data_IF_567612856982
#
_entry.id   IF_567612856982
#
_cell.length_a   1.000
_cell.length_b   1.000
_cell.length_c   1.000
_cell.angle_alpha   90.00
_cell.angle_beta   90.00
_cell.angle_gamma   90.00
#
_symmetry.space_group_name_H-M   'P 1'
#
loop_
_entity.id
_entity.type
_entity.pdbx_description
1 polymer ?
#
# COMPACT_ATOMS: atom_id res chain seq x y z
N UNK A 1 -1.34 -22.69 -10.14
CA UNK A 1 -1.04 -21.75 -9.01
C UNK A 1 -1.88 -22.30 -7.64
N UNK A 2 -0.77 -22.49 -6.70
CA UNK A 2 -1.41 -22.96 -5.33
C UNK A 2 -1.79 -21.98 -4.09
N UNK A 3 -1.18 -20.55 -4.68
CA UNK A 3 -1.08 -19.36 -4.02
C UNK A 3 -2.89 -18.78 -3.49
N UNK A 4 -3.29 -18.60 -2.66
CA UNK A 4 -4.25 -18.27 -2.18
C UNK A 4 -4.73 -16.67 -2.64
N UNK A 5 -3.44 -15.92 -2.65
CA UNK A 5 -3.41 -14.42 -2.85
C UNK A 5 -3.09 -14.37 -4.52
N UNK A 6 -2.14 -15.32 -4.96
CA UNK A 6 -2.02 -15.00 -6.29
C UNK A 6 -3.14 -15.80 -7.16
N UNK A 7 -3.90 -16.79 -6.67
CA UNK A 7 -5.27 -17.06 -7.10
C UNK A 7 -6.53 -15.97 -7.51
N UNK A 8 -6.53 -15.49 -5.93
CA UNK A 8 -7.58 -13.50 -5.77
C UNK A 8 -6.97 -13.13 -7.27
N UNK A 9 -6.05 -12.18 -7.09
CA UNK A 9 -4.90 -11.86 -8.31
C UNK A 9 -5.79 -12.42 -9.65
N UNK A 10 -5.15 -13.92 -9.83
CA UNK A 10 -6.21 -14.03 -11.08
C UNK A 10 -7.78 -14.06 -11.05
N UNK A 11 -8.08 -13.10 -10.46
CA UNK A 11 -9.32 -13.32 -10.45
C UNK A 11 -9.75 -11.68 -10.71
N UNK A 12 -8.90 -11.20 -9.58
CA UNK A 12 -8.84 -9.65 -10.06
C UNK A 12 -8.33 -8.75 -11.39
N UNK A 13 -7.48 -8.99 -11.47
CA UNK A 13 -6.91 -8.03 -12.82
C UNK A 13 -7.33 -8.54 -13.51
N UNK A 14 -7.67 -9.81 -14.31
CA UNK A 14 -8.20 -9.27 -15.83
C UNK A 14 -9.76 -8.35 -15.37
N UNK A 15 -10.40 -8.67 -14.12
CA UNK A 15 -11.66 -7.31 -14.00
C UNK A 15 -11.38 -6.04 -14.13
N UNK A 16 -10.00 -5.82 -13.57
CA UNK A 16 -9.71 -4.59 -13.64
C UNK A 16 -9.20 -3.85 -14.95
N UNK A 17 -8.61 -4.70 -15.59
CA UNK A 17 -8.00 -4.75 -17.28
C UNK A 17 -9.01 -4.50 -17.71
N UNK A 18 -10.37 -4.91 -17.74
CA UNK A 18 -11.11 -4.91 -19.02
C UNK A 18 -12.21 -3.54 -18.78
N UNK A 19 -12.20 -3.12 -17.06
CA UNK A 19 -12.46 -1.88 -16.66
C UNK A 19 -11.64 -0.96 -16.82
N UNK A 20 -10.38 -0.82 -17.58
CA UNK A 20 -9.36 0.21 -18.50
C UNK A 20 -8.76 0.82 -16.80
N UNK A 21 -8.86 -0.25 -15.65
CA UNK A 21 -8.00 0.43 -14.60
C UNK A 21 -6.37 -0.20 -14.79
N UNK A 22 -5.22 0.71 -14.23
CA UNK A 22 -4.18 0.41 -14.41
C UNK A 22 -3.79 0.07 -12.62
N UNK A 23 -2.58 -1.04 -12.01
CA UNK A 23 -2.59 -1.12 -11.03
C UNK A 23 -1.32 -0.98 -10.22
N UNK A 24 -0.94 -0.80 -9.11
CA UNK A 24 0.35 -0.82 -8.52
C UNK A 24 0.06 -1.62 -7.57
N UNK A 25 0.78 -3.00 -7.66
CA UNK A 25 0.84 -3.75 -6.58
C UNK A 25 2.06 -4.19 -5.52
N UNK A 26 2.15 -3.53 -4.73
CA UNK A 26 2.99 -3.47 -3.59
C UNK A 26 3.21 -4.92 -3.07
N UNK A 27 5.22 -5.56 -2.51
CA UNK A 27 5.02 -6.27 -1.65
C UNK A 27 6.71 -5.81 -0.52
N UNK A 28 6.40 -6.25 1.13
CA UNK A 28 7.37 -6.20 1.77
C UNK A 28 8.57 -7.22 0.74
N UNK A 29 8.23 -8.02 0.55
CA UNK A 29 9.49 -9.28 -0.20
C UNK A 29 10.03 -9.19 -1.51
N UNK A 30 11.12 -8.54 -2.12
CA UNK A 30 11.37 -8.63 -3.77
C UNK A 30 11.74 -10.48 -3.90
N UNK A 31 11.63 -10.84 -3.17
CA UNK A 31 11.53 -13.02 -3.37
C UNK A 31 10.09 -13.07 -3.60
N UNK A 32 9.20 -12.07 -3.62
CA UNK A 32 7.29 -12.12 -3.76
C UNK A 32 7.22 -11.65 -5.08
N UNK A 33 8.02 -10.34 -5.45
CA UNK A 33 7.87 -9.65 -6.54
C UNK A 33 8.17 -10.64 -7.42
N UNK A 34 9.71 -11.82 -7.78
CA UNK A 34 10.10 -12.59 -8.41
C UNK A 34 9.00 -13.71 -8.59
N UNK A 35 7.89 -14.02 -7.23
CA UNK A 35 7.16 -15.01 -7.82
C UNK A 35 5.21 -13.79 -8.36
N UNK A 36 5.36 -13.01 -8.33
CA UNK A 36 4.42 -12.17 -8.62
C UNK A 36 4.62 -11.63 -10.22
N UNK A 37 5.81 -11.52 -10.98
CA UNK A 37 6.04 -11.51 -11.94
C UNK A 37 5.58 -12.81 -12.75
N UNK A 38 6.10 -14.03 -12.58
CA UNK A 38 5.49 -15.52 -13.17
C UNK A 38 4.36 -15.76 -13.12
N UNK A 39 3.64 -14.87 -11.90
CA UNK A 39 1.77 -14.39 -12.12
C UNK A 39 1.28 -13.35 -12.87
N UNK A 40 2.06 -12.94 -13.27
CA UNK A 40 1.38 -11.64 -13.81
C UNK A 40 1.48 -12.38 -15.86
N UNK A 41 3.06 -12.71 -15.33
CA UNK A 41 3.08 -13.78 -17.10
C UNK A 41 2.03 -14.79 -17.32
N UNK A 42 1.12 -15.83 -16.79
CA UNK A 42 0.67 -16.75 -16.41
C UNK A 42 -1.00 -15.82 -16.58
N UNK A 43 -0.97 -14.77 -16.11
CA UNK A 43 -2.22 -14.35 -16.15
C UNK A 43 -2.11 -13.15 -17.97
N UNK A 44 -1.47 -13.13 -18.32
CA UNK A 44 -0.74 -12.26 -19.89
C UNK A 44 -0.91 -10.93 -19.33
N UNK A 45 -0.28 -10.41 -18.52
CA UNK A 45 -0.75 -8.94 -18.51
C UNK A 45 0.38 -8.40 -18.67
N UNK A 46 0.46 -7.07 -19.03
CA UNK A 46 1.84 -6.13 -19.10
C UNK A 46 2.45 -5.50 -17.85
N UNK A 47 3.63 -5.56 -17.41
CA UNK A 47 4.27 -5.01 -15.87
C UNK A 47 5.32 -4.77 -16.45
N UNK A 48 5.54 -3.61 -15.12
CA UNK A 48 6.98 -3.22 -15.50
C UNK A 48 7.20 -3.07 -13.51
N UNK A 49 8.38 -3.34 -13.19
CA UNK A 49 9.11 -3.95 -11.79
C UNK A 49 10.31 -2.60 -11.62
N UNK A 50 9.72 -2.36 -9.67
CA UNK A 50 10.42 -1.57 -9.41
C UNK A 50 10.90 -1.54 -8.09
N UNK A 51 12.30 -2.34 -7.79
CA UNK A 51 12.45 -2.55 -6.59
C UNK A 51 13.64 -2.32 -6.08
N UNK A 52 14.52 -1.63 -5.06
CA UNK A 52 15.07 -1.07 -4.75
C UNK A 52 16.22 -1.74 -4.39
N UNK A 53 16.57 -2.98 -4.40
CA UNK A 53 17.86 -3.72 -4.74
C UNK A 53 18.57 -4.04 -6.12
N UNK A 54 17.77 -3.92 -7.12
CA UNK A 54 18.17 -4.09 -8.52
C UNK A 54 17.83 -3.06 -9.50
N UNK A 55 16.93 -1.87 -9.12
CA UNK A 55 16.88 -0.84 -10.07
C UNK A 55 17.71 0.34 -9.62
N UNK A 56 19.02 0.21 -10.53
CA UNK A 56 19.47 1.45 -10.63
C UNK A 56 18.96 3.23 -10.73
N UNK A 57 19.69 3.66 -9.98
CA UNK A 57 18.87 4.66 -9.53
C UNK A 57 18.36 5.36 -11.30
N UNK A 58 19.43 5.30 -11.71
CA UNK A 58 19.22 6.55 -13.39
C UNK A 58 17.89 5.49 -13.84
N UNK A 59 17.72 4.33 -13.81
CA UNK A 59 16.39 3.44 -14.59
C UNK A 59 14.97 3.62 -13.96
N UNK A 60 15.02 4.41 -12.44
CA UNK A 60 13.98 4.11 -11.37
C UNK A 60 13.14 5.26 -12.61
N UNK A 61 13.58 6.66 -12.98
CA UNK A 61 12.82 7.46 -13.52
C UNK A 61 12.11 6.99 -14.78
N UNK A 62 12.85 6.23 -15.72
CA UNK A 62 12.54 5.95 -16.88
C UNK A 62 11.82 4.79 -16.90
N UNK A 63 11.82 4.05 -15.36
CA UNK A 63 10.32 3.19 -15.29
C UNK A 63 9.10 4.23 -14.85
N UNK A 64 9.49 4.89 -14.28
CA UNK A 64 8.28 5.67 -13.75
C UNK A 64 7.61 6.28 -14.94
N UNK A 65 8.14 7.00 -15.83
CA UNK A 65 7.41 7.62 -17.15
C UNK A 65 6.95 6.79 -17.88
N UNK A 66 7.94 5.59 -18.67
CA UNK A 66 7.15 4.59 -19.23
C UNK A 66 5.63 4.59 -18.84
N UNK A 67 5.61 4.32 -16.87
CA UNK A 67 4.45 3.45 -16.43
C UNK A 67 3.58 4.65 -16.62
N UNK A 68 3.78 6.07 -16.27
CA UNK A 68 3.07 7.39 -15.95
C UNK A 68 2.03 7.73 -18.10
N UNK A 69 3.47 7.31 -19.01
CA UNK A 69 2.94 7.43 -20.10
C UNK A 69 2.61 6.95 -21.18
N UNK A 70 3.23 5.08 -20.96
CA UNK A 70 2.45 4.25 -21.86
C UNK A 70 1.42 3.65 -21.00
N UNK A 71 0.01 3.57 -21.80
CA UNK A 71 -0.81 3.00 -21.34
C UNK A 71 -1.18 1.53 -21.37
N UNK A 72 -0.09 0.98 -22.52
CA UNK A 72 -0.15 -0.36 -22.85
C UNK A 72 0.59 -0.89 -21.54
N UNK A 73 1.16 -0.72 -20.47
CA UNK A 73 1.41 -1.16 -19.29
C UNK A 73 0.35 -1.32 -18.45
N UNK A 74 0.07 -2.22 -17.79
CA UNK A 74 -1.21 -2.46 -17.24
C UNK A 74 -1.29 -2.95 -15.85
N UNK A 75 0.57 -3.06 -15.19
CA UNK A 75 0.65 -3.21 -13.69
C UNK A 75 1.79 -2.58 -13.29
N UNK A 76 2.45 -2.04 -12.25
CA UNK A 76 3.52 -1.94 -11.89
C UNK A 76 3.87 -2.74 -10.66
N UNK A 77 5.10 -3.71 -10.54
CA UNK A 77 4.80 -4.08 -9.20
C UNK A 77 6.34 -3.23 -8.18
N UNK A 78 6.27 -3.03 -6.85
CA UNK A 78 7.10 -2.19 -6.32
C UNK A 78 7.38 -2.98 -5.08
N UNK A 79 8.71 -2.96 -4.20
CA UNK A 79 8.60 -3.05 -2.93
C UNK A 79 8.36 -2.27 -2.33
N UNK A 80 7.79 -2.22 -1.43
CA UNK A 80 7.57 -1.27 -0.27
C UNK A 80 8.44 -0.22 0.35
N UNK A 81 9.62 -0.47 0.24
CA UNK A 81 10.89 -0.17 0.31
C UNK A 81 11.31 0.76 -0.55
N UNK A 82 11.11 0.73 -1.83
CA UNK A 82 11.08 1.27 -3.03
C UNK A 82 10.29 2.40 -3.31
N UNK A 83 9.50 2.08 -2.45
CA UNK A 83 7.48 2.84 -2.34
C UNK A 83 8.32 4.62 -1.40
N UNK A 84 9.45 4.21 -0.84
CA UNK A 84 10.05 5.35 0.22
C UNK A 84 10.80 6.29 -0.68
N UNK A 85 11.15 6.44 -1.84
CA UNK A 85 12.01 7.15 -2.30
C UNK A 85 11.28 7.84 -3.46
N UNK A 86 10.07 8.16 -2.86
CA UNK A 86 9.50 9.69 -2.95
C UNK A 86 8.79 9.89 -4.88
N UNK A 87 8.82 8.41 -5.06
CA UNK A 87 8.34 8.34 -6.85
C UNK A 87 6.37 9.03 -7.16
N UNK A 88 6.46 9.34 -8.44
CA UNK A 88 4.80 9.98 -8.79
C UNK A 88 4.35 8.53 -9.50
N UNK A 89 3.48 7.81 -9.36
CA UNK A 89 2.88 6.75 -10.34
C UNK A 89 1.20 7.23 -10.15
N UNK A 90 1.22 8.47 -11.15
CA UNK A 90 -0.19 8.89 -11.22
C UNK A 90 -1.07 8.28 -12.25
N UNK A 91 -0.43 7.40 -13.07
CA UNK A 91 -0.69 6.60 -14.17
C UNK A 91 -1.15 5.36 -14.26
N UNK A 92 -1.74 5.09 -12.59
CA UNK A 92 -2.39 4.02 -11.69
C UNK A 92 -3.49 4.91 -10.92
N UNK A 93 -4.80 3.90 -10.84
CA UNK A 93 -5.41 4.22 -10.23
C UNK A 93 -6.15 3.51 -8.87
N UNK A 94 -5.53 2.42 -9.32
CA UNK A 94 -5.72 1.39 -7.91
C UNK A 94 -4.34 0.58 -7.79
N UNK A 95 -4.23 0.52 -5.87
CA UNK A 95 -3.40 -0.38 -5.22
C UNK A 95 -3.58 -1.52 -5.05
N UNK A 96 -2.83 -2.34 -4.97
CA UNK A 96 -2.98 -3.73 -4.15
C UNK A 96 -1.79 -4.16 -3.46
N UNK A 97 -2.13 -4.19 -2.03
CA UNK A 97 -1.02 -4.53 -1.17
C UNK A 97 -1.32 -5.93 -0.84
N UNK A 98 -0.31 -6.68 -1.52
CA UNK A 98 -0.52 -8.00 -1.13
C UNK A 98 0.14 -8.73 -0.03
N UNK A 99 0.89 -7.81 0.68
CA UNK A 99 1.42 -8.11 2.11
C UNK A 99 1.71 -7.28 2.75
N UNK A 100 1.20 -6.63 4.14
CA UNK A 100 1.51 -5.56 5.08
C UNK A 100 2.47 -5.44 5.84
N UNK A 101 2.76 -4.02 5.97
CA UNK A 101 3.61 -3.99 7.25
C UNK A 101 3.11 -4.12 8.39
N UNK A 102 3.69 -4.38 9.79
CA UNK A 102 3.27 -3.90 10.75
C UNK A 102 3.26 -2.46 11.05
N UNK A 103 3.97 -1.82 10.82
CA UNK A 103 3.85 -0.30 10.86
C UNK A 103 2.60 0.39 9.45
N UNK A 104 1.16 0.42 9.62
CA UNK A 104 0.38 1.26 8.91
C UNK A 104 0.80 2.36 7.90
N UNK A 105 1.76 3.24 8.33
CA UNK A 105 2.16 4.52 7.98
C UNK A 105 3.37 4.03 6.60
N UNK A 106 3.66 2.98 6.52
CA UNK A 106 4.24 2.21 5.55
C UNK A 106 3.53 2.10 4.24
N UNK A 107 2.60 1.28 4.22
CA UNK A 107 1.68 0.83 3.93
C UNK A 107 0.63 2.50 3.26
N UNK A 108 0.56 2.75 3.81
CA UNK A 108 -0.17 4.78 3.98
C UNK A 108 0.78 5.36 2.72
N UNK A 109 1.93 5.18 3.22
CA UNK A 109 3.21 5.87 1.79
C UNK A 109 2.71 5.11 0.77
N UNK A 110 3.00 3.72 0.45
CA UNK A 110 2.47 3.24 -0.77
C UNK A 110 1.09 3.87 -1.38
N UNK A 111 0.30 3.83 -0.87
CA UNK A 111 -1.33 4.72 -1.19
C UNK A 111 -0.85 5.71 -1.72
N UNK A 112 0.13 6.50 -0.97
CA UNK A 112 0.11 8.00 -1.47
C UNK A 112 1.15 8.21 -2.64
N UNK A 113 1.50 7.19 -3.54
CA UNK A 113 2.11 7.34 -4.71
C UNK A 113 1.63 7.54 -5.71
N UNK A 114 -0.12 7.04 -5.51
CA UNK A 114 -1.02 6.49 -6.65
C UNK A 114 -2.26 8.38 -6.26
N UNK A 115 -2.36 8.36 -4.99
CA UNK A 115 -2.91 9.23 -4.18
C UNK A 115 -2.32 10.67 -4.42
N UNK A 116 -1.72 11.21 -5.19
CA UNK A 116 -1.10 12.30 -5.73
C UNK A 116 -1.90 13.03 -6.42
N UNK A 117 -1.25 14.63 -6.43
CA UNK A 117 -1.43 15.97 -7.21
C UNK A 117 -1.36 15.31 -8.95
N UNK A 118 -2.04 15.14 -9.64
CA UNK A 118 -2.25 15.08 -10.59
C UNK A 118 -3.24 13.53 -11.06
N UNK A 119 -3.49 12.77 -10.03
CA UNK A 119 -4.60 11.92 -9.90
C UNK A 119 -5.80 12.69 -10.84
N UNK A 120 -6.40 12.25 -11.74
CA UNK A 120 -8.19 12.09 -11.91
C UNK A 120 -9.43 11.25 -11.63
N UNK A 121 -8.72 10.41 -11.16
CA UNK A 121 -9.87 9.37 -11.30
C UNK A 121 -9.74 8.40 -9.95
N UNK A 122 -11.23 8.20 -9.11
CA UNK A 122 -10.79 8.14 -7.63
C UNK A 122 -10.27 6.57 -7.53
N UNK A 123 -9.48 6.77 -6.03
CA UNK A 123 -7.99 5.32 -6.40
C UNK A 123 -8.67 4.56 -4.99
N UNK A 124 -8.90 3.29 -5.89
CA UNK A 124 -8.89 2.27 -5.09
C UNK A 124 -7.87 1.58 -4.22
N UNK A 125 -8.24 1.02 -3.23
CA UNK A 125 -6.97 0.98 -2.49
C UNK A 125 -7.67 -1.06 -1.92
N UNK A 126 -6.59 -1.91 -2.43
CA UNK A 126 -6.90 -3.54 -1.92
C UNK A 126 -5.92 -3.86 -1.45
N UNK A 127 -6.40 -4.32 0.05
CA UNK A 127 -5.62 -5.01 0.98
C UNK A 127 -5.58 -6.73 0.90
N UNK A 128 -4.84 -7.31 0.55
CA UNK A 128 -4.90 -9.18 0.29
C UNK A 128 -4.53 -9.76 1.93
N UNK A 129 -5.20 -10.15 2.37
CA UNK A 129 -5.62 -10.78 3.75
C UNK A 129 -5.93 -12.50 3.76
N UNK A 130 -5.32 -13.16 4.31
CA UNK A 130 -5.72 -14.52 4.30
C UNK A 130 -6.01 -15.03 5.68
N UNK A 131 -7.26 -15.44 5.57
CA UNK A 131 -8.31 -16.00 6.82
C UNK A 131 -7.72 -16.72 7.82
N UNK A 132 -7.13 -16.64 8.79
CA UNK A 132 -7.00 -17.72 9.50
C UNK A 132 -5.34 -18.28 9.30
N UNK A 133 -4.83 -17.02 9.61
CA UNK A 133 -3.44 -16.94 9.32
C UNK A 133 -2.68 -15.87 9.88
N UNK A 134 -1.53 -15.63 9.89
CA UNK A 134 -0.83 -14.57 10.78
C UNK A 134 -1.21 -13.49 10.38
N UNK A 135 -1.60 -13.06 8.52
CA UNK A 135 -2.05 -11.70 8.17
C UNK A 135 -3.23 -11.07 8.74
N UNK A 136 -4.28 -11.81 9.38
CA UNK A 136 -5.30 -11.21 10.02
C UNK A 136 -4.78 -10.74 11.68
N UNK A 137 -3.50 -11.30 12.12
CA UNK A 137 -3.19 -10.83 13.10
C UNK A 137 -2.36 -9.27 12.62
N UNK A 138 -1.12 -9.75 11.51
CA UNK A 138 -0.81 -7.77 11.23
C UNK A 138 -1.96 -7.24 10.76
N UNK A 139 -3.29 -7.18 9.86
CA UNK A 139 -4.15 -7.10 9.46
C UNK A 139 -4.66 -5.79 11.02
N UNK A 140 -5.07 -6.53 12.12
CA UNK A 140 -5.37 -6.41 13.21
C UNK A 140 -4.83 -5.22 13.80
N UNK A 141 -3.02 -5.27 14.25
CA UNK A 141 -2.14 -4.91 14.99
C UNK A 141 -2.19 -3.06 14.32
N UNK A 142 -1.92 -3.65 12.66
CA UNK A 142 -1.71 -2.16 11.84
C UNK A 142 -3.32 -1.18 11.79
N UNK A 143 -4.23 -1.54 12.27
CA UNK A 143 -5.45 -1.19 12.31
C UNK A 143 -5.35 -0.58 13.80
N UNK A 144 -4.89 -1.25 14.72
CA UNK A 144 -5.14 -0.78 15.80
C UNK A 144 -3.98 0.38 16.01
N UNK A 145 -2.94 0.46 15.43
CA UNK A 145 -1.94 1.40 15.69
C UNK A 145 -2.60 2.42 14.80
N UNK A 146 -2.96 2.98 13.47
CA UNK A 146 -3.76 3.46 12.86
C UNK A 146 -4.84 4.31 14.03
N UNK A 147 -5.76 3.41 14.71
CA UNK A 147 -6.46 4.31 15.30
C UNK A 147 -6.07 5.10 16.83
N UNK A 148 -5.12 4.17 17.23
CA UNK A 148 -4.15 5.15 18.67
C UNK A 148 -3.91 6.70 18.06
N UNK A 149 -3.00 6.34 16.84
CA UNK A 149 -2.48 7.80 16.26
C UNK A 149 -3.30 8.53 16.00
N UNK A 150 -4.70 8.52 15.81
CA UNK A 150 -5.89 9.24 14.98
C UNK A 150 -6.39 9.71 16.66
N UNK A 151 -6.58 9.14 17.09
CA UNK A 151 -6.99 9.68 18.81
C UNK A 151 -6.14 10.13 19.47
N UNK A 152 -4.79 10.21 19.37
CA UNK A 152 -3.83 10.75 19.86
C UNK A 152 -4.32 12.55 19.08
N UNK A 153 -3.77 12.14 17.44
CA UNK A 153 -3.99 13.84 16.64
C UNK A 153 -5.12 14.54 17.02
N UNK A 154 -6.77 13.64 17.72
CA UNK A 154 -7.64 14.34 17.83
C UNK A 154 -7.57 14.99 19.04
N UNK A 155 -7.28 14.56 19.95
CA UNK A 155 -6.71 14.83 21.44
C UNK A 155 -5.88 16.18 21.70
N UNK A 156 -4.46 16.23 20.40
CA UNK A 156 -3.65 16.87 20.82
C UNK A 156 -4.62 18.26 19.91
N UNK A 157 -5.48 18.82 19.28
CA UNK A 157 -6.57 19.75 18.76
C UNK A 157 -7.28 20.53 19.54
N UNK A 158 -7.47 19.76 21.35
CA UNK A 158 -8.68 20.31 21.95
C UNK A 158 -7.72 20.91 22.90
N UNK A 159 -5.69 20.48 23.22
CA UNK A 159 -5.64 21.58 23.96
C UNK A 159 -4.46 22.68 23.89
N UNK A 160 -5.38 23.04 22.85
CA UNK A 160 -5.05 24.62 22.40
C UNK A 160 -6.24 25.59 22.81
N UNK A 161 -7.09 25.19 23.52
CA UNK A 161 -8.49 25.89 23.81
C UNK A 161 -9.08 26.17 25.44
N UNK A 162 -8.44 24.79 26.45
CA UNK A 162 -8.44 25.29 27.55
C UNK A 162 -7.51 25.16 28.28
N UNK A 163 -6.85 25.91 29.20
CA UNK A 163 -6.38 26.44 30.55
C UNK A 163 -7.33 25.86 31.64
N UNK A 164 -6.23 24.85 32.28
CA UNK A 164 -6.85 24.18 33.47
C UNK A 164 -7.82 22.97 33.27
N UNK A 165 -6.42 21.90 33.01
CA UNK A 165 -7.29 20.29 33.31
C UNK A 165 -6.04 19.54 33.47
N UNK A 166 -5.92 18.52 34.49
CA UNK A 166 -5.06 17.75 35.42
C UNK A 166 -4.69 16.89 33.81
N UNK A 167 -3.16 16.80 34.05
CA UNK A 167 -2.53 15.91 33.04
C UNK A 167 -2.32 14.41 33.48
N UNK A 168 -3.43 13.96 32.72
CA UNK A 168 -3.37 12.97 32.60
C UNK A 168 -2.70 12.27 31.18
N UNK A 169 -1.41 11.85 32.11
CA UNK A 169 -0.17 11.71 31.10
C UNK A 169 -0.68 10.53 29.58
N UNK A 170 0.05 10.71 28.60
CA UNK A 170 -0.21 9.84 27.60
C UNK A 170 -0.43 8.66 27.87
N UNK A 171 0.10 7.73 28.48
CA UNK A 171 0.35 6.55 29.12
C UNK A 171 -0.96 5.84 29.89
N UNK A 172 -2.16 7.02 30.30
CA UNK A 172 -3.19 6.45 30.79
C UNK A 172 -4.12 6.86 30.15
N UNK A 173 -4.16 7.77 28.69
CA UNK A 173 -4.68 7.97 27.82
C UNK A 173 -5.09 6.39 26.97
N UNK A 174 -3.94 6.12 26.43
CA UNK A 174 -3.61 4.90 25.70
C UNK A 174 -4.27 3.75 26.45
N UNK A 175 -4.00 3.62 27.74
CA UNK A 175 -4.19 2.22 28.73
C UNK A 175 -6.10 2.31 28.44
N UNK A 176 -6.17 3.51 28.88
CA UNK A 176 -7.88 3.40 28.81
C UNK A 176 -8.72 2.97 27.30
N UNK A 177 -7.82 3.72 26.27
CA UNK A 177 -8.61 2.99 24.92
C UNK A 177 -8.09 1.68 24.43
N UNK A 178 -6.79 0.90 24.99
CA UNK A 178 -6.66 -0.36 24.71
C UNK A 178 -7.69 -1.35 25.42
N UNK A 179 -8.35 -1.25 26.43
CA UNK A 179 -8.60 -2.24 27.70
C UNK A 179 -10.31 -1.86 27.55
N UNK A 180 -10.50 -1.34 26.21
CA UNK A 180 -12.06 -1.70 26.45
C UNK A 180 -12.22 -2.01 24.45
#
# INVERSE_FOLDING_TARGET
MLSAKCQALAKLLPSLKRSGHRVLIFSQWTSMLDILEWTLDVIGVTYKRLDGSSTQVTDRQTIVDDFNNDTSIFACLLSTRAGGQGLNLTGADTVIIHDMDFNPQIDRQAEDRCHRIGQIRPVTIYRLVTKGTVDENVYEIAKRKLTLDAAVLESGIDIENEGDTSEKTMGQILTSLLMN
#
